data_IF_205072659104
#
_entry.id   IF_205072659104
#
_cell.length_a   1.000
_cell.length_b   1.000
_cell.length_c   1.000
_cell.angle_alpha   90.00
_cell.angle_beta   90.00
_cell.angle_gamma   90.00
#
_symmetry.space_group_name_H-M   'P 1'
#
loop_
_entity.id
_entity.type
_entity.pdbx_description
1 polymer ?
#
# COMPACT_ATOMS: atom_id res chain seq x y z
N UNK A 1 -1.62 3.54 12.57
CA UNK A 1 -2.16 2.07 12.36
C UNK A 1 -1.37 1.63 10.66
N UNK A 2 -0.90 0.35 11.08
CA UNK A 2 -0.04 -0.05 9.81
C UNK A 2 -0.92 -1.59 9.74
N UNK A 3 -0.94 -1.29 8.71
CA UNK A 3 -1.70 -3.03 8.28
C UNK A 3 -1.68 -3.52 7.29
N UNK A 4 -0.99 -5.05 7.37
CA UNK A 4 -0.59 -6.11 6.07
C UNK A 4 -2.22 -6.44 5.28
N UNK A 5 -2.33 -6.53 4.37
CA UNK A 5 -3.70 -7.09 4.34
C UNK A 5 -3.55 -7.94 2.75
N UNK A 6 -4.37 -9.23 2.31
CA UNK A 6 -4.31 -9.57 1.10
C UNK A 6 -5.46 -9.17 0.07
N UNK A 7 -6.16 -8.52 0.19
CA UNK A 7 -7.37 -7.63 -0.18
C UNK A 7 -6.79 -6.56 -1.29
N UNK A 8 -7.43 -6.43 -1.81
CA UNK A 8 -7.15 -4.75 -2.64
C UNK A 8 -7.15 -3.46 -1.82
N UNK A 9 -6.43 -2.54 -2.01
CA UNK A 9 -6.43 -1.88 -0.64
C UNK A 9 -7.03 -0.58 -1.12
N UNK A 10 -8.06 0.21 -0.96
CA UNK A 10 -8.97 1.15 -1.41
C UNK A 10 -8.43 2.42 -1.03
N UNK A 11 -8.09 3.07 -1.69
CA UNK A 11 -7.17 4.16 -1.61
C UNK A 11 -8.28 5.35 -0.95
N UNK A 12 -9.21 5.17 -1.01
CA UNK A 12 -10.04 6.31 0.32
C UNK A 12 -10.73 5.55 1.52
N UNK A 13 -10.95 4.51 1.56
CA UNK A 13 -10.65 3.64 3.10
C UNK A 13 -9.12 4.42 4.02
N UNK A 14 -8.18 4.58 3.84
CA UNK A 14 -7.01 4.14 4.12
C UNK A 14 -6.90 6.15 4.27
N UNK A 15 -7.26 7.21 2.77
CA UNK A 15 -7.67 8.82 2.98
C UNK A 15 -8.58 9.50 4.86
N UNK A 16 -10.22 8.20 4.67
CA UNK A 16 -10.78 8.50 5.71
C UNK A 16 -10.21 8.29 7.00
N UNK A 17 -9.25 7.21 7.45
CA UNK A 17 -8.56 6.83 8.53
C UNK A 17 -7.56 8.08 9.01
N UNK A 18 -7.22 8.47 8.02
CA UNK A 18 -6.40 10.18 8.53
C UNK A 18 -6.93 11.33 8.81
N UNK A 19 -7.95 11.03 7.84
CA UNK A 19 -8.68 12.23 7.53
C UNK A 19 -9.27 13.47 8.86
N UNK A 20 -8.99 14.54 9.17
CA UNK A 20 -9.80 15.18 10.67
C UNK A 20 -10.37 16.09 9.87
N UNK A 21 -11.15 16.97 10.81
CA UNK A 21 -12.11 18.11 10.60
C UNK A 21 -11.14 19.52 10.51
N UNK A 22 -10.39 19.23 11.05
CA UNK A 22 -8.63 20.12 11.13
C UNK A 22 -7.90 20.18 10.23
N UNK A 23 -7.67 18.72 9.26
CA UNK A 23 -7.25 18.63 8.11
C UNK A 23 -7.03 19.40 6.75
N UNK A 24 -6.14 20.43 6.70
CA UNK A 24 -5.90 21.47 5.34
C UNK A 24 -5.72 20.41 4.21
N UNK A 25 -5.72 19.60 3.97
CA UNK A 25 -5.07 18.48 2.87
C UNK A 25 -4.60 17.09 3.60
N UNK A 26 -4.50 15.94 3.17
CA UNK A 26 -4.48 14.47 3.13
C UNK A 26 -3.82 14.66 2.06
N UNK A 27 -2.05 13.78 1.67
CA UNK A 27 -1.50 13.22 0.69
C UNK A 27 -1.60 12.00 0.59
N UNK A 28 -1.20 11.27 -0.34
CA UNK A 28 -1.68 9.96 -0.48
C UNK A 28 -0.09 9.15 -1.72
N UNK A 29 0.55 7.91 -1.36
CA UNK A 29 1.17 7.62 -2.08
C UNK A 29 1.13 6.20 -2.38
N UNK A 30 0.64 5.73 -3.58
CA UNK A 30 0.27 4.69 -4.04
C UNK A 30 1.41 3.43 -4.77
N UNK A 31 2.01 2.71 -4.67
CA UNK A 31 2.86 2.16 -5.30
C UNK A 31 2.14 0.83 -6.18
N UNK A 32 1.96 0.97 -7.47
CA UNK A 32 1.68 0.20 -8.31
C UNK A 32 2.39 -0.94 -8.98
N UNK A 33 2.18 -2.00 -9.46
CA UNK A 33 2.53 -3.02 -10.21
C UNK A 33 2.71 -2.75 -11.72
N UNK A 34 3.83 -2.34 -12.07
CA UNK A 34 4.22 -2.39 -13.76
C UNK A 34 4.28 -3.48 -14.21
N UNK A 35 3.67 -3.18 -15.69
CA UNK A 35 3.78 -4.28 -16.56
C UNK A 35 5.01 -4.09 -17.55
N UNK A 36 5.96 -3.65 -17.25
CA UNK A 36 7.64 -3.88 -17.61
C UNK A 36 8.22 -3.72 -16.46
N UNK A 37 9.52 -4.60 -16.34
CA UNK A 37 10.33 -4.55 -15.23
C UNK A 37 12.29 -5.31 -15.67
N UNK A 38 13.24 -4.30 -16.02
CA UNK A 38 14.33 -5.19 -16.33
C UNK A 38 14.19 -5.46 -17.80
N UNK A 39 13.71 -4.88 -18.82
CA UNK A 39 13.09 -5.26 -20.57
C UNK A 39 12.38 -6.40 -20.35
N UNK A 40 12.06 -6.45 -19.50
CA UNK A 40 10.65 -8.43 -19.21
C UNK A 40 9.58 -7.52 -18.92
N UNK A 41 8.28 -8.90 -19.70
CA UNK A 41 6.89 -8.18 -19.46
C UNK A 41 6.69 -8.82 -17.54
N UNK A 42 5.88 -8.28 -16.80
CA UNK A 42 5.72 -8.76 -15.66
C UNK A 42 4.51 -9.40 -16.00
N UNK A 43 3.86 -10.85 -15.17
CA UNK A 43 2.60 -11.10 -15.03
C UNK A 43 1.90 -10.78 -13.99
N UNK A 44 2.97 -10.57 -13.02
CA UNK A 44 2.30 -10.90 -11.38
C UNK A 44 3.45 -10.62 -10.47
N UNK A 45 3.57 -10.29 -9.28
CA UNK A 45 4.59 -9.91 -8.00
C UNK A 45 3.68 -10.36 -7.10
N UNK A 46 3.91 -11.45 -6.14
CA UNK A 46 3.54 -11.80 -5.08
C UNK A 46 4.17 -11.06 -3.93
N UNK A 47 3.84 -10.71 -2.56
CA UNK A 47 4.13 -10.06 -1.86
C UNK A 47 4.11 -11.23 -0.46
N UNK A 48 5.04 -11.64 0.30
CA UNK A 48 5.08 -12.15 1.64
C UNK A 48 5.96 -11.61 2.86
N UNK A 49 4.97 -11.37 3.80
CA UNK A 49 6.17 -11.09 5.39
C UNK A 49 6.22 -12.37 6.07
N UNK A 50 6.90 -13.36 5.56
CA UNK A 50 7.13 -14.36 5.85
C UNK A 50 7.49 -14.38 7.68
N UNK A 51 8.32 -13.35 7.97
CA UNK A 51 8.18 -13.61 9.30
C UNK A 51 7.36 -12.41 10.20
N UNK A 52 6.19 -11.99 9.87
CA UNK A 52 5.36 -11.57 10.80
C UNK A 52 5.77 -10.27 11.11
N UNK A 53 6.63 -9.28 10.62
CA UNK A 53 7.58 -8.40 11.20
C UNK A 53 7.31 -6.94 10.79
N UNK A 54 6.50 -7.46 9.58
CA UNK A 54 6.75 -5.58 8.33
C UNK A 54 5.60 -4.86 8.91
N UNK A 55 4.78 -5.06 9.85
CA UNK A 55 4.09 -4.44 10.85
C UNK A 55 5.08 -3.25 11.75
N UNK A 56 5.84 -3.98 12.86
CA UNK A 56 7.05 -3.61 13.62
C UNK A 56 8.13 -2.53 12.96
N UNK A 57 8.55 -2.85 11.62
CA UNK A 57 9.38 -2.26 10.83
C UNK A 57 9.13 -0.63 10.22
N UNK A 58 7.71 -0.53 9.98
CA UNK A 58 7.07 0.92 9.52
C UNK A 58 7.00 1.50 10.78
#
# INVERSE_FOLDING_TARGET
>A
MIEIIQKPISPELVVNKVKTDSSGCVVTYIGLIREYSRGKQVLSVEYSDTEGKAENRL
#
